data_IF_042421824681
#
_entry.id   IF_042421824681
#
_cell.length_a   1.000
_cell.length_b   1.000
_cell.length_c   1.000
_cell.angle_alpha   90.00
_cell.angle_beta   90.00
_cell.angle_gamma   90.00
#
_symmetry.space_group_name_H-M   'P 1'
#
loop_
_entity.id
_entity.type
_entity.pdbx_description
1 polymer ?
#
# COMPACT_ATOMS: atom_id res chain seq x y z
N UNK A 1 -31.91 19.91 2.05
CA UNK A 1 -30.71 20.62 1.65
C UNK A 1 -29.76 20.45 3.37
N UNK A 2 -29.00 19.29 3.05
CA UNK A 2 -27.95 18.95 4.12
C UNK A 2 -27.20 19.50 4.27
N UNK A 3 -27.19 19.83 5.91
CA UNK A 3 -25.91 20.36 6.05
C UNK A 3 -25.34 19.43 6.84
N UNK A 4 -23.74 19.81 6.71
CA UNK A 4 -22.15 19.20 7.70
C UNK A 4 -21.89 18.02 7.01
N UNK A 5 -20.07 18.43 6.76
CA UNK A 5 -19.61 19.19 7.93
C UNK A 5 -18.61 20.43 7.56
N UNK A 6 -18.52 21.03 8.36
CA UNK A 6 -17.35 22.37 8.14
C UNK A 6 -16.16 21.82 7.64
N UNK A 7 -15.45 22.70 7.07
CA UNK A 7 -13.47 22.71 6.84
C UNK A 7 -13.00 22.44 7.74
N UNK A 8 -12.30 22.01 7.02
CA UNK A 8 -10.55 21.88 7.38
C UNK A 8 -9.32 21.11 5.94
N UNK A 9 -9.33 22.05 5.34
CA UNK A 9 -7.72 22.03 5.27
C UNK A 9 -7.30 20.59 4.29
N UNK A 10 -7.96 19.74 4.35
CA UNK A 10 -7.81 17.97 4.22
C UNK A 10 -8.69 17.26 2.72
N UNK A 11 -8.24 16.29 2.68
CA UNK A 11 -8.70 15.93 1.37
C UNK A 11 -10.07 15.53 1.21
N UNK A 12 -10.12 15.47 -0.51
CA UNK A 12 -11.84 15.04 -0.25
C UNK A 12 -12.22 13.83 0.19
N UNK A 13 -13.55 14.10 0.74
CA UNK A 13 -14.10 12.29 1.18
C UNK A 13 -13.73 10.89 0.46
N UNK A 14 -13.98 11.44 -0.62
CA UNK A 14 -13.38 10.39 -1.92
C UNK A 14 -12.24 9.66 -1.58
N UNK A 15 -11.01 11.03 -1.91
CA UNK A 15 -9.77 10.28 -1.54
C UNK A 15 -9.50 10.19 -0.86
N UNK A 16 -10.09 10.27 1.04
CA UNK A 16 -9.62 9.77 1.90
C UNK A 16 -10.22 8.24 2.00
N UNK A 17 -11.12 7.91 1.45
CA UNK A 17 -11.84 6.36 1.49
C UNK A 17 -10.69 5.49 0.86
N UNK A 18 -10.61 6.05 -0.72
CA UNK A 18 -9.30 5.52 -1.24
C UNK A 18 -8.16 5.25 -0.75
N UNK A 19 -7.72 5.92 0.33
CA UNK A 19 -6.81 5.94 1.07
C UNK A 19 -7.04 4.32 2.15
N UNK A 20 -7.89 4.79 2.66
CA UNK A 20 -8.46 3.69 3.69
C UNK A 20 -8.44 2.24 3.17
N UNK A 21 -8.81 2.01 2.08
CA UNK A 21 -9.01 0.78 0.79
C UNK A 21 -7.38 0.24 0.47
N UNK A 22 -6.41 1.55 0.78
CA UNK A 22 -5.26 1.15 -0.03
C UNK A 22 -4.86 1.75 -1.00
N UNK A 23 -5.30 2.59 -1.78
CA UNK A 23 -5.04 2.60 -3.54
C UNK A 23 -4.42 3.94 -3.43
N UNK A 24 -3.40 4.45 -2.69
CA UNK A 24 -3.02 5.46 -2.71
C UNK A 24 -2.68 5.88 -3.72
N UNK A 25 -2.32 5.64 -4.95
CA UNK A 25 -2.41 6.44 -6.06
C UNK A 25 -3.65 6.34 -6.68
N UNK A 26 -4.77 5.72 -6.61
CA UNK A 26 -6.15 6.25 -7.05
C UNK A 26 -6.58 7.90 -6.12
N UNK A 27 -6.15 8.04 -5.04
CA UNK A 27 -6.11 9.01 -4.31
C UNK A 27 -5.30 10.03 -4.53
N UNK A 28 -4.18 10.25 -4.89
CA UNK A 28 -3.47 11.22 -5.87
C UNK A 28 -4.19 11.61 -6.96
N UNK A 29 -4.61 10.42 -7.96
CA UNK A 29 -4.84 11.00 -9.00
C UNK A 29 -6.33 11.25 -8.89
N UNK A 30 -6.94 11.10 -7.73
CA UNK A 30 -8.40 12.03 -7.77
C UNK A 30 -8.18 13.44 -7.25
N UNK A 31 -6.98 13.74 -6.00
CA UNK A 31 -6.88 14.98 -5.41
C UNK A 31 -6.17 15.71 -6.77
N UNK A 32 -5.33 15.10 -7.89
CA UNK A 32 -4.55 16.13 -8.65
C UNK A 32 -5.83 16.56 -9.85
N UNK A 33 -7.02 15.26 -9.91
CA UNK A 33 -7.95 16.38 -10.80
C UNK A 33 -8.80 17.33 -10.21
N UNK A 34 -9.62 16.91 -8.97
CA UNK A 34 -10.13 17.93 -8.23
C UNK A 34 -9.34 18.90 -7.61
N UNK A 35 -8.08 19.16 -7.87
CA UNK A 35 -7.67 20.54 -6.71
C UNK A 35 -6.62 20.96 -7.91
N UNK A 36 -6.85 20.61 -9.35
CA UNK A 36 -6.12 21.08 -10.14
C UNK A 36 -4.32 21.15 -10.41
N UNK A 37 -3.68 20.41 -9.29
CA UNK A 37 -2.57 20.08 -8.54
C UNK A 37 -1.36 19.49 -9.89
N UNK A 38 -0.55 19.87 -9.74
CA UNK A 38 0.98 19.21 -10.14
C UNK A 38 0.72 17.85 -9.39
N UNK A 39 1.32 16.58 -10.55
CA UNK A 39 1.04 15.41 -9.47
C UNK A 39 2.58 14.91 -8.07
N UNK A 40 3.69 16.39 -7.88
CA UNK A 40 4.39 16.23 -7.02
C UNK A 40 3.36 16.94 -5.76
N UNK A 41 2.80 18.17 -5.81
CA UNK A 41 2.21 18.83 -4.99
C UNK A 41 0.78 17.91 -4.89
N UNK A 42 0.06 17.04 -5.57
CA UNK A 42 -1.01 16.16 -5.21
C UNK A 42 -0.06 14.85 -4.54
N UNK A 43 1.17 14.33 -4.32
CA UNK A 43 1.74 13.95 -3.72
C UNK A 43 1.86 14.04 -2.83
N UNK A 44 2.35 15.58 -2.16
CA UNK A 44 3.00 16.02 -1.15
C UNK A 44 1.97 16.19 -0.18
N UNK A 45 0.60 16.88 -1.02
CA UNK A 45 -0.54 17.08 0.25
C UNK A 45 -0.90 15.10 0.85
N UNK A 46 -1.30 14.48 -0.50
CA UNK A 46 -1.28 13.40 0.06
C UNK A 46 -0.48 12.37 1.15
N UNK A 47 0.89 12.97 1.12
CA UNK A 47 1.61 12.43 1.81
C UNK A 47 1.55 12.80 3.24
N UNK A 48 1.45 14.30 3.47
CA UNK A 48 1.20 15.09 4.90
C UNK A 48 -0.40 14.86 5.36
N UNK A 49 -1.01 14.49 4.43
CA UNK A 49 -2.40 13.43 5.23
C UNK A 49 -2.08 12.59 5.73
N UNK A 50 -1.17 11.42 5.06
CA UNK A 50 -0.79 10.11 5.37
C UNK A 50 -0.11 10.38 7.16
N UNK A 51 0.59 11.37 6.89
CA UNK A 51 1.79 11.53 8.16
C UNK A 51 0.90 12.11 9.16
N UNK A 52 -0.13 13.20 8.89
CA UNK A 52 -0.90 13.27 10.07
C UNK A 52 -2.07 12.37 10.50
N UNK A 53 -2.42 11.20 10.40
CA UNK A 53 -2.88 10.03 10.58
C UNK A 53 -2.53 8.71 10.99
N UNK A 54 -1.69 8.99 12.12
CA UNK A 54 -1.18 7.22 12.90
C UNK A 54 -1.82 6.23 11.92
N UNK A 55 -3.19 6.37 12.57
CA UNK A 55 -3.76 4.86 12.39
C UNK A 55 -4.26 4.35 10.88
N UNK A 56 -3.83 5.59 9.83
CA UNK A 56 -3.76 5.02 8.45
C UNK A 56 -2.63 4.46 7.91
N UNK A 57 -1.74 4.89 8.37
CA UNK A 57 -0.47 4.30 8.30
C UNK A 57 -0.40 2.84 8.97
N UNK A 58 -0.04 2.85 10.23
CA UNK A 58 -0.45 1.40 10.12
C UNK A 58 -1.58 0.17 9.74
N UNK A 59 -2.15 0.67 9.24
CA UNK A 59 -3.76 0.39 8.22
C UNK A 59 -2.77 0.07 6.78
N UNK A 60 -2.33 1.12 6.34
CA UNK A 60 -1.30 1.12 5.01
C UNK A 60 -0.31 0.17 5.45
N UNK A 61 0.51 0.05 6.09
CA UNK A 61 1.53 -0.68 6.79
C UNK A 61 1.32 -2.39 6.50
N UNK A 62 0.11 -2.74 7.49
CA UNK A 62 -0.50 -4.14 7.35
C UNK A 62 -1.15 -4.89 6.33
N UNK A 63 -1.72 -3.76 5.13
CA UNK A 63 -2.33 -4.30 4.25
C UNK A 63 -0.95 -4.67 3.13
N UNK A 64 -0.08 -3.71 3.44
CA UNK A 64 1.29 -4.34 2.54
C UNK A 64 1.66 -5.60 2.71
N UNK A 65 1.90 -5.72 4.33
CA UNK A 65 2.94 -6.76 4.96
C UNK A 65 2.57 -8.33 5.15
N UNK A 66 0.61 -8.54 4.93
CA UNK A 66 -0.16 -9.84 4.35
C UNK A 66 0.13 -10.05 2.85
N UNK A 67 0.57 -9.16 1.84
CA UNK A 67 1.07 -10.12 0.64
C UNK A 67 2.43 -10.24 0.60
N UNK A 68 3.43 -9.32 1.22
CA UNK A 68 4.32 -9.49 1.12
C UNK A 68 5.19 -10.78 2.41
N UNK A 69 4.61 -10.86 3.29
CA UNK A 69 4.52 -12.16 4.15
C UNK A 69 4.66 -14.18 3.35
N UNK A 70 3.60 -13.74 3.06
CA UNK A 70 2.88 -14.92 2.10
C UNK A 70 3.36 -14.97 0.91
N UNK A 71 4.02 -14.36 0.23
CA UNK A 71 4.89 -14.17 -0.54
C UNK A 71 6.54 -14.95 -0.32
N UNK A 72 7.01 -14.10 0.81
CA UNK A 72 8.71 -14.66 1.28
C UNK A 72 8.58 -15.78 1.78
N UNK A 73 7.48 -16.42 2.64
CA UNK A 73 7.35 -17.88 3.15
C UNK A 73 7.21 -18.59 2.22
N UNK A 74 6.34 -18.49 0.94
CA UNK A 74 6.03 -19.34 -0.07
C UNK A 74 7.78 -19.66 -0.74
N UNK A 75 8.24 -18.64 -0.81
CA UNK A 75 9.98 -19.02 -1.46
C UNK A 75 11.09 -19.31 -0.88
N UNK A 76 10.48 -19.14 0.61
CA UNK A 76 11.55 -19.93 1.55
C UNK A 76 11.62 -21.20 1.43
N UNK A 77 10.03 -21.99 1.21
CA UNK A 77 9.87 -22.99 1.02
C UNK A 77 10.25 -23.99 0.26
N UNK A 78 10.06 -22.81 -1.45
CA UNK A 78 10.80 -23.48 -2.52
C UNK A 78 11.92 -23.58 -2.45
N UNK A 79 12.24 -22.40 -1.83
CA UNK A 79 14.29 -22.48 -1.66
C UNK A 79 14.75 -23.86 -1.21
N UNK A 80 14.02 -23.91 0.13
CA UNK A 80 14.45 -25.42 0.80
C UNK A 80 14.68 -26.77 0.00
N UNK A 81 13.03 -26.59 -0.41
CA UNK A 81 12.46 -27.89 -1.57
C UNK A 81 13.84 -28.06 -2.56
N UNK A 82 13.77 -26.96 -3.36
CA UNK A 82 15.03 -26.67 -5.00
C UNK A 82 16.29 -27.12 -3.75
N UNK A 83 16.75 -27.10 -2.82
CA UNK A 83 18.06 -27.13 -2.40
C UNK A 83 18.06 -28.70 -2.01
N UNK A 84 16.90 -29.05 -1.12
CA UNK A 84 16.94 -30.83 -0.91
C UNK A 84 16.71 -31.63 -2.19
N UNK A 85 15.79 -31.10 -3.25
CA UNK A 85 15.99 -32.27 -4.38
C UNK A 85 17.61 -32.37 -5.29
N UNK A 86 18.23 -31.36 -5.48
CA UNK A 86 19.45 -30.79 -5.80
C UNK A 86 20.34 -31.80 -5.16
N UNK A 87 20.19 -31.77 -3.97
CA UNK A 87 20.90 -32.48 -3.36
C UNK A 87 20.84 -34.06 -3.31
N UNK A 88 20.01 -34.55 -3.01
CA UNK A 88 19.35 -35.96 -3.88
C UNK A 88 19.66 -36.38 -5.05
N UNK A 89 19.70 -35.67 -6.36
CA UNK A 89 20.14 -35.85 -7.40
C UNK A 89 21.51 -36.00 -7.59
N UNK A 90 22.65 -34.88 -6.57
CA UNK A 90 23.89 -34.52 -6.97
C UNK A 90 24.54 -36.19 -5.95
N UNK A 91 23.73 -36.77 -4.89
CA UNK A 91 23.92 -37.48 -4.26
C UNK A 91 23.50 -39.67 -4.89
N UNK A 92 22.65 -39.27 -5.44
CA UNK A 92 21.68 -40.41 -6.76
C UNK A 92 22.63 -40.66 -8.12
N UNK A 93 23.75 -39.32 -7.93
CA UNK A 93 24.55 -39.23 -9.54
C UNK A 93 26.01 -39.48 -9.09
N UNK A 94 26.55 -40.12 -7.87
CA UNK A 94 27.60 -40.09 -7.28
C UNK A 94 28.21 -41.76 -7.04
#
# INVERSE_FOLDING_TARGET
MTTEPTQSSSLSNAAVEMLWRGDVTAAIKLVRVERNLGLKEAKDLVGAYIRSQPSLRQKLEQAQSEIWQKLKRGLIVALIFAAAAAAYFFFQSR
#
